data_IF_245922489805
#
_entry.id   IF_245922489805
#
_cell.length_a   1.000
_cell.length_b   1.000
_cell.length_c   1.000
_cell.angle_alpha   90.00
_cell.angle_beta   90.00
_cell.angle_gamma   90.00
#
_symmetry.space_group_name_H-M   'P 1'
#
loop_
_entity.id
_entity.type
_entity.pdbx_description
1 polymer ?
#
# COMPACT_ATOMS: atom_id res chain seq x y z
N UNK A 1 -6.02 3.25 -12.19
CA UNK A 1 -6.85 2.54 -12.93
C UNK A 1 -7.34 3.02 -14.63
N UNK A 2 -7.27 3.04 -15.66
CA UNK A 2 -7.94 3.68 -16.78
C UNK A 2 -9.43 3.57 -16.78
N UNK A 3 -9.98 4.54 -16.99
CA UNK A 3 -11.48 4.03 -17.25
C UNK A 3 -11.83 3.99 -18.62
N UNK A 4 -11.52 4.03 -19.68
CA UNK A 4 -11.35 5.03 -21.13
C UNK A 4 -12.03 6.41 -21.12
N UNK A 5 -13.14 6.73 -22.30
CA UNK A 5 -13.18 7.99 -22.45
C UNK A 5 -14.49 8.81 -21.75
N UNK A 6 -14.72 8.24 -20.39
CA UNK A 6 -15.99 8.71 -19.94
C UNK A 6 -15.58 8.77 -18.75
N UNK A 7 -15.34 9.44 -17.71
CA UNK A 7 -14.98 10.33 -16.27
C UNK A 7 -16.07 9.62 -15.43
N UNK A 8 -15.32 8.66 -14.20
CA UNK A 8 -15.92 8.07 -13.77
C UNK A 8 -16.26 9.27 -12.41
N UNK A 9 -17.01 9.69 -11.31
CA UNK A 9 -16.73 10.23 -9.95
C UNK A 9 -16.90 8.96 -9.33
N UNK A 10 -15.97 9.05 -8.81
CA UNK A 10 -15.36 8.27 -7.50
C UNK A 10 -16.57 8.24 -6.25
N UNK A 11 -17.33 6.94 -5.41
CA UNK A 11 -18.45 7.16 -4.38
C UNK A 11 -17.09 6.66 -3.50
N UNK A 12 -16.23 6.21 -3.44
CA UNK A 12 -15.23 5.52 -2.19
C UNK A 12 -14.29 6.32 -2.47
N UNK A 13 -14.08 7.92 -2.61
CA UNK A 13 -13.12 8.34 -2.07
C UNK A 13 -11.64 8.56 -2.89
N UNK A 14 -11.95 7.81 -4.35
CA UNK A 14 -10.88 8.05 -5.19
C UNK A 14 -10.99 9.15 -6.24
N UNK A 15 -9.76 9.60 -6.77
CA UNK A 15 -9.93 10.92 -7.36
C UNK A 15 -10.19 10.57 -9.35
N UNK A 16 -10.79 11.56 -9.89
CA UNK A 16 -10.62 10.93 -11.38
C UNK A 16 -9.73 11.89 -12.01
N UNK A 17 -8.98 11.70 -12.32
CA UNK A 17 -8.15 12.30 -13.64
C UNK A 17 -7.67 12.17 -14.89
N UNK A 18 -6.92 12.86 -15.91
CA UNK A 18 -6.76 12.59 -16.96
C UNK A 18 -5.41 11.49 -17.37
N UNK A 19 -5.67 10.45 -17.95
CA UNK A 19 -5.05 9.35 -18.23
C UNK A 19 -4.15 9.93 -19.30
N UNK A 20 -3.19 9.57 -19.24
CA UNK A 20 -1.83 9.74 -20.50
C UNK A 20 -2.56 9.08 -21.65
N UNK A 21 -2.64 9.65 -22.46
CA UNK A 21 -3.04 8.55 -23.97
C UNK A 21 -1.62 9.19 -24.91
N UNK A 22 -1.98 8.35 -25.89
CA UNK A 22 -0.76 8.04 -26.96
C UNK A 22 -1.84 7.94 -28.48
N UNK A 23 -3.07 8.42 -28.22
CA UNK A 23 -3.92 8.74 -29.28
C UNK A 23 -4.29 10.45 -28.91
N UNK A 24 -5.09 11.00 -30.04
CA UNK A 24 -5.69 12.37 -29.58
C UNK A 24 -7.65 12.62 -28.65
N UNK A 25 -7.94 11.19 -28.38
CA UNK A 25 -8.87 10.85 -27.17
C UNK A 25 -8.50 11.24 -25.97
N UNK A 26 -9.40 11.73 -25.53
CA UNK A 26 -8.72 11.63 -23.76
C UNK A 26 -9.49 10.85 -23.23
N UNK A 27 -8.66 10.07 -22.19
CA UNK A 27 -8.79 9.26 -21.35
C UNK A 27 -8.83 9.37 -20.23
N UNK A 28 -9.46 8.70 -19.29
CA UNK A 28 -9.63 8.84 -17.96
C UNK A 28 -9.32 7.96 -16.98
N UNK A 29 -9.09 8.50 -15.84
CA UNK A 29 -8.35 7.32 -14.72
C UNK A 29 -8.77 7.69 -13.45
N UNK A 30 -9.33 6.70 -12.52
CA UNK A 30 -9.07 6.43 -11.16
C UNK A 30 -8.12 6.61 -10.78
N UNK A 31 -7.47 7.36 -9.84
CA UNK A 31 -6.04 7.39 -8.58
C UNK A 31 -6.62 7.60 -7.50
N UNK A 32 -5.62 6.48 -6.64
CA UNK A 32 -6.15 6.28 -5.05
C UNK A 32 -4.65 6.74 -4.67
N UNK A 33 -4.75 7.61 -3.71
CA UNK A 33 -3.28 7.77 -3.31
C UNK A 33 -3.08 7.20 -1.66
N UNK A 34 -1.77 6.47 -1.55
CA UNK A 34 -1.13 5.95 -0.43
C UNK A 34 -0.28 7.07 0.11
N UNK A 35 -0.64 7.23 1.34
CA UNK A 35 0.57 8.32 1.82
C UNK A 35 2.04 7.67 2.12
N UNK A 36 1.92 6.92 2.79
CA UNK A 36 3.14 5.96 3.19
C UNK A 36 3.00 4.36 2.91
N UNK A 37 4.20 4.20 2.02
CA UNK A 37 3.97 3.02 1.26
C UNK A 37 5.96 2.52 1.58
N UNK A 38 6.50 2.89 1.26
CA UNK A 38 8.83 3.52 1.41
C UNK A 38 9.14 3.76 2.24
N UNK A 39 8.04 4.83 2.52
CA UNK A 39 8.25 5.58 3.54
C UNK A 39 8.25 4.92 5.31
N UNK A 40 7.80 3.90 5.16
CA UNK A 40 7.76 3.01 5.99
C UNK A 40 8.46 1.75 6.30
N UNK A 41 9.30 1.70 5.15
CA UNK A 41 10.81 0.91 5.18
C UNK A 41 11.93 2.00 5.52
N UNK A 42 11.77 3.25 5.12
CA UNK A 42 12.71 3.96 5.71
C UNK A 42 12.57 3.81 6.69
N UNK A 43 11.62 4.36 7.65
CA UNK A 43 11.17 4.75 8.96
C UNK A 43 12.21 3.38 9.67
N UNK A 44 11.38 1.91 9.60
CA UNK A 44 11.96 0.94 10.02
C UNK A 44 13.73 0.74 10.06
N UNK A 45 14.14 1.87 9.47
CA UNK A 45 15.62 1.99 8.75
C UNK A 45 16.34 2.61 9.87
N UNK A 46 15.82 3.81 9.54
CA UNK A 46 16.03 5.23 10.06
C UNK A 46 16.25 6.00 10.97
N UNK A 47 14.90 5.18 12.00
CA UNK A 47 14.28 5.79 13.22
C UNK A 47 13.82 4.22 13.83
N UNK A 48 13.80 3.44 13.53
CA UNK A 48 13.28 2.33 14.53
C UNK A 48 14.65 1.70 14.52
N UNK A 49 15.91 2.11 13.57
CA UNK A 49 17.22 0.89 13.55
C UNK A 49 16.67 -0.61 13.40
N UNK A 50 15.76 -0.94 13.16
CA UNK A 50 15.38 -2.42 13.28
C UNK A 50 16.13 -3.14 11.72
N UNK A 51 16.20 -2.77 10.98
CA UNK A 51 16.66 -2.77 9.30
C UNK A 51 18.34 -1.96 9.02
N UNK A 52 18.99 -2.46 8.07
CA UNK A 52 20.51 -1.74 7.89
C UNK A 52 19.98 -1.30 6.63
N UNK A 53 19.16 -2.01 5.59
CA UNK A 53 18.84 -1.65 4.22
C UNK A 53 17.48 -2.45 4.16
N UNK A 54 16.32 -1.61 2.98
CA UNK A 54 15.29 -1.80 2.54
C UNK A 54 15.36 -3.41 2.27
N UNK A 55 16.29 -4.12 1.18
CA UNK A 55 16.37 -5.58 1.41
C UNK A 55 16.45 -6.46 2.49
N UNK A 56 16.87 -5.81 3.04
CA UNK A 56 16.57 -6.91 4.65
C UNK A 56 15.53 -6.99 5.40
N UNK A 57 15.00 -5.78 4.87
CA UNK A 57 12.90 -6.40 5.67
C UNK A 57 12.69 -7.36 4.97
N UNK A 58 12.87 -8.00 3.49
CA UNK A 58 12.33 -9.13 3.27
C UNK A 58 12.82 -10.14 3.97
N UNK A 59 14.60 -10.37 3.85
CA UNK A 59 15.17 -11.90 4.91
C UNK A 59 14.50 -11.68 6.20
N UNK A 60 13.91 -10.49 6.58
CA UNK A 60 13.50 -10.55 8.34
C UNK A 60 12.17 -11.13 8.48
N UNK A 61 11.70 -10.65 6.83
CA UNK A 61 9.83 -11.16 7.05
C UNK A 61 9.79 -12.64 6.60
N UNK A 62 10.88 -13.20 6.22
CA UNK A 62 10.58 -14.82 5.64
C UNK A 62 11.32 -15.35 6.83
N UNK A 63 12.06 -14.75 7.81
CA UNK A 63 12.40 -15.68 9.17
C UNK A 63 11.02 -16.04 9.96
N UNK A 64 10.18 -15.53 9.43
CA UNK A 64 8.50 -15.92 10.34
C UNK A 64 7.65 -16.44 9.62
N UNK A 65 7.15 -17.35 9.64
CA UNK A 65 5.47 -17.87 8.86
C UNK A 65 4.61 -16.73 8.91
N UNK A 66 4.43 -15.65 9.66
CA UNK A 66 3.61 -14.62 9.63
C UNK A 66 3.62 -13.48 10.42
N UNK A 67 2.93 -12.49 11.08
CA UNK A 67 3.13 -11.53 11.77
C UNK A 67 2.84 -11.55 13.29
N UNK A 68 2.31 -13.04 13.61
CA UNK A 68 1.79 -13.16 15.27
C UNK A 68 0.78 -12.25 14.98
N UNK A 69 -0.39 -11.62 15.13
CA UNK A 69 -1.17 -10.78 15.19
C UNK A 69 -0.83 -9.62 15.36
N UNK A 70 0.28 -9.01 15.00
CA UNK A 70 1.00 -7.47 15.02
C UNK A 70 0.63 -7.17 13.50
N UNK A 71 -0.29 -6.14 13.52
CA UNK A 71 -0.32 -5.01 12.81
C UNK A 71 0.19 -3.98 12.97
N UNK A 72 0.12 -2.91 11.79
CA UNK A 72 1.26 -1.78 11.67
C UNK A 72 -0.04 -0.92 10.95
N UNK A 73 -0.17 0.26 11.21
CA UNK A 73 -1.30 1.21 10.60
C UNK A 73 -0.18 2.11 10.36
N UNK A 74 0.67 2.46 9.05
CA UNK A 74 1.98 3.55 8.86
C UNK A 74 1.28 4.95 8.73
N UNK A 75 -0.10 5.81 9.40
CA UNK A 75 -0.36 6.71 9.30
C UNK A 75 0.25 7.81 9.78
N UNK A 76 1.48 8.01 9.40
CA UNK A 76 2.34 8.93 9.86
C UNK A 76 2.07 10.29 9.51
N UNK A 77 1.63 10.43 8.27
CA UNK A 77 1.02 11.94 7.89
C UNK A 77 -0.54 11.90 7.57
N UNK A 78 -1.30 11.33 8.23
CA UNK A 78 -2.55 10.71 8.39
C UNK A 78 -2.72 9.90 6.88
N UNK A 79 -3.69 9.32 7.06
CA UNK A 79 -4.43 8.25 5.82
C UNK A 79 -4.78 9.11 4.68
N UNK A 80 -4.57 8.77 3.34
CA UNK A 80 -4.31 9.15 2.01
C UNK A 80 -6.18 8.00 1.44
N UNK A 81 -5.80 7.91 0.07
CA UNK A 81 -7.75 7.22 -0.39
C UNK A 81 -7.85 5.95 0.54
N UNK A 82 -8.80 5.14 0.32
CA UNK A 82 -10.04 5.82 0.44
C UNK A 82 -10.49 6.91 1.54
N UNK A 83 -9.48 6.50 2.69
CA UNK A 83 -10.39 7.01 3.93
C UNK A 83 -9.93 8.31 4.01
N UNK A 84 -9.35 9.45 3.54
CA UNK A 84 -9.16 10.43 3.70
C UNK A 84 -8.89 11.65 4.99
N UNK A 85 -8.38 10.30 5.92
CA UNK A 85 -8.28 11.49 7.23
C UNK A 85 -6.56 11.48 7.88
N UNK A 86 -6.45 12.71 7.74
CA UNK A 86 -5.45 13.66 8.18
C UNK A 86 -4.65 14.08 9.39
N UNK A 87 -6.00 13.34 10.31
CA UNK A 87 -5.54 13.11 11.63
C UNK A 87 -5.12 11.70 12.17
N UNK A 88 -5.21 10.66 11.30
CA UNK A 88 -4.98 9.43 11.68
C UNK A 88 -3.28 9.85 12.38
N UNK A 89 -2.79 8.75 12.89
CA UNK A 89 -1.50 8.42 13.49
C UNK A 89 -0.82 6.94 13.67
N UNK A 90 0.18 6.77 12.73
CA UNK A 90 0.78 5.40 13.27
C UNK A 90 0.23 4.82 14.52
N UNK A 91 -0.12 3.55 14.52
CA UNK A 91 -0.68 2.39 15.04
C UNK A 91 -0.21 1.21 15.25
N UNK A 92 0.39 0.73 16.33
CA UNK A 92 0.65 -0.80 16.62
C UNK A 92 -0.08 -1.75 17.26
N UNK A 93 -0.56 -3.02 17.07
CA UNK A 93 -1.66 -3.20 17.63
C UNK A 93 -1.24 -4.87 17.78
N UNK A 94 -1.96 -5.37 18.80
CA UNK A 94 -1.86 -7.07 18.65
C UNK A 94 -0.63 -7.23 19.32
N UNK A 95 0.40 -6.86 19.62
CA UNK A 95 1.48 -7.09 20.12
C UNK A 95 1.35 -7.77 21.56
N UNK A 96 2.39 -9.15 21.49
CA UNK A 96 2.40 -9.98 22.73
C UNK A 96 3.83 -10.07 22.92
N UNK A 97 4.09 -10.69 24.34
CA UNK A 97 5.59 -11.18 24.50
C UNK A 97 5.95 -11.84 23.89
N UNK A 98 5.71 -12.90 23.01
CA UNK A 98 6.16 -13.36 22.30
C UNK A 98 6.68 -12.90 20.63
N UNK A 99 6.13 -11.82 20.44
CA UNK A 99 6.84 -11.33 19.45
C UNK A 99 7.97 -10.64 19.32
N UNK A 100 8.56 -10.57 18.06
CA UNK A 100 9.98 -10.10 17.74
C UNK A 100 9.89 -9.04 16.82
N UNK A 101 11.26 -8.81 16.48
CA UNK A 101 11.46 -7.63 15.41
C UNK A 101 10.65 -8.10 13.96
N UNK A 102 10.93 -9.07 13.81
CA UNK A 102 10.69 -9.96 12.19
C UNK A 102 9.25 -9.70 11.81
N UNK A 103 8.42 -10.01 13.08
CA UNK A 103 6.86 -9.52 13.15
C UNK A 103 6.76 -8.57 12.67
N UNK A 104 7.32 -7.47 13.23
CA UNK A 104 7.06 -5.87 13.31
C UNK A 104 7.02 -5.45 11.68
N UNK A 105 8.50 -5.84 11.24
CA UNK A 105 8.66 -5.56 9.84
C UNK A 105 8.22 -6.22 8.95
N UNK A 106 8.05 -7.87 8.73
CA UNK A 106 6.76 -8.42 8.34
C UNK A 106 5.56 -7.44 8.02
N UNK A 107 4.73 -7.32 9.45
CA UNK A 107 3.49 -6.71 9.29
C UNK A 107 3.36 -5.35 8.88
N UNK A 108 4.72 -4.82 8.52
CA UNK A 108 5.08 -3.34 7.92
C UNK A 108 4.73 -3.67 7.00
N UNK A 109 5.89 -4.35 6.32
CA UNK A 109 5.49 -5.20 4.54
C UNK A 109 4.13 -4.88 4.47
N UNK A 110 3.50 -6.03 5.07
CA UNK A 110 1.96 -6.04 4.93
C UNK A 110 0.82 -5.48 5.09
N UNK A 111 1.08 -4.37 5.70
CA UNK A 111 0.43 -3.11 5.89
C UNK A 111 0.14 -2.14 4.71
N UNK A 112 1.31 -2.21 3.81
CA UNK A 112 1.78 -1.71 2.14
C UNK A 112 0.73 -2.63 1.50
N UNK A 113 0.40 -3.77 1.64
CA UNK A 113 -0.37 -4.78 0.48
C UNK A 113 -1.25 -3.90 0.47
N UNK A 114 -2.12 -4.20 2.01
CA UNK A 114 -3.75 -3.81 2.62
C UNK A 114 -4.05 -2.55 1.98
N UNK A 115 -3.00 -1.18 1.96
CA UNK A 115 -3.65 -0.05 1.75
C UNK A 115 -3.62 -0.14 0.42
N UNK A 116 -2.74 -0.93 -0.39
CA UNK A 116 -2.62 -1.24 -2.09
C UNK A 116 -3.97 -1.86 -2.38
N UNK A 117 -4.10 -2.78 -1.77
CA UNK A 117 -5.46 -3.54 -1.50
C UNK A 117 -6.68 -2.91 -1.72
N UNK A 118 -6.59 -1.83 -0.44
CA UNK A 118 -8.03 -0.63 -0.42
C UNK A 118 -8.35 -0.10 -1.36
N UNK A 119 -7.36 0.18 -1.84
CA UNK A 119 -7.27 1.88 -3.15
C UNK A 119 -7.77 0.66 -4.20
N UNK A 120 -7.15 -0.44 -4.21
CA UNK A 120 -7.39 -0.98 -5.45
C UNK A 120 -9.29 -1.90 -5.76
N UNK A 121 -9.79 -1.90 -4.46
CA UNK A 121 -11.10 -2.35 -4.43
C UNK A 121 -11.80 -1.57 -4.53
N UNK A 122 -11.70 -0.27 -4.12
CA UNK A 122 -12.32 0.98 -4.11
C UNK A 122 -12.22 1.40 -5.89
N UNK A 123 -11.25 1.33 -6.69
CA UNK A 123 -10.91 1.08 -8.22
C UNK A 123 -12.02 0.23 -8.70
N UNK A 124 -12.18 -0.95 -8.23
CA UNK A 124 -13.13 -2.04 -8.82
C UNK A 124 -14.46 -1.58 -8.52
N UNK A 125 -14.73 -1.50 -7.34
CA UNK A 125 -16.21 -1.22 -6.91
C UNK A 125 -17.01 0.11 -7.85
N UNK A 126 -16.36 1.19 -7.74
CA UNK A 126 -16.30 2.34 -8.91
C UNK A 126 -16.63 2.24 -10.21
N UNK A 127 -15.48 1.61 -10.82
CA UNK A 127 -15.39 1.00 -12.07
C UNK A 127 -16.09 0.17 -12.55
N UNK A 128 -17.13 -0.71 -11.41
CA UNK A 128 -17.74 -1.67 -11.85
C UNK A 128 -16.91 -3.12 -12.98
N UNK A 129 -15.87 -2.74 -12.71
CA UNK A 129 -14.61 -4.52 -13.55
C UNK A 129 -13.71 -4.83 -12.75
N UNK A 130 -13.59 -6.24 -12.88
CA UNK A 130 -12.38 -6.48 -11.62
C UNK A 130 -11.21 -6.46 -12.60
N UNK A 131 -10.52 -6.04 -12.03
CA UNK A 131 -8.77 -6.01 -12.36
C UNK A 131 -8.23 -7.64 -12.49
N UNK A 132 -7.63 -7.59 -13.33
CA UNK A 132 -7.12 -9.19 -13.63
C UNK A 132 -5.65 -8.87 -13.97
N UNK A 133 -5.35 -7.25 -14.21
CA UNK A 133 -3.35 -7.87 -14.16
C UNK A 133 -3.19 -6.30 -13.79
N UNK A 134 -2.07 -6.35 -12.64
CA UNK A 134 -1.52 -4.86 -11.94
C UNK A 134 -0.03 -4.65 -12.44
N UNK A 135 0.03 -3.84 -13.26
CA UNK A 135 1.21 -3.25 -13.29
C UNK A 135 2.12 -2.30 -12.08
N UNK A 136 3.37 -2.91 -11.49
CA UNK A 136 3.98 -2.37 -10.20
C UNK A 136 5.53 -1.86 -11.34
N UNK A 137 5.59 -0.75 -10.23
CA UNK A 137 7.37 -0.02 -10.36
C UNK A 137 7.67 0.39 -9.21
N UNK A 138 8.65 1.08 -9.27
CA UNK A 138 9.84 1.64 -7.69
C UNK A 138 10.33 0.61 -7.15
N UNK A 139 11.14 0.91 -6.33
CA UNK A 139 12.16 -0.08 -5.27
C UNK A 139 11.35 -0.57 -4.57
N UNK A 140 9.63 -0.26 -4.08
CA UNK A 140 9.20 -1.70 -3.26
C UNK A 140 8.77 -2.71 -4.08
N UNK A 141 8.28 -2.36 -5.69
CA UNK A 141 8.28 -3.71 -6.03
C UNK A 141 9.32 -5.14 -6.33
N UNK A 142 10.37 -4.74 -6.36
CA UNK A 142 11.11 -5.83 -6.17
C UNK A 142 11.30 -7.01 -4.58
N UNK A 143 10.37 -6.05 -3.94
CA UNK A 143 10.05 -7.12 -2.89
C UNK A 143 8.87 -8.36 -3.22
N UNK A 144 9.28 -9.74 -2.98
CA UNK A 144 8.35 -10.71 -3.43
C UNK A 144 7.29 -10.62 -2.43
N UNK A 145 7.97 -10.69 -1.36
CA UNK A 145 6.29 -10.38 -0.35
C UNK A 145 5.42 -9.89 -0.59
N UNK A 146 5.70 -8.20 -1.02
CA UNK A 146 4.51 -7.34 -1.45
C UNK A 146 4.22 -7.73 -2.46
N UNK A 147 4.64 -8.34 -3.38
CA UNK A 147 4.30 -8.85 -5.03
C UNK A 147 3.62 -9.99 -4.77
N UNK A 148 3.55 -11.21 -3.95
CA UNK A 148 3.17 -12.56 -4.23
C UNK A 148 1.86 -12.14 -3.86
N UNK A 149 0.91 -11.45 -2.69
CA UNK A 149 -0.18 -11.36 -2.33
C UNK A 149 -1.25 -10.54 -3.11
N UNK A 150 -1.65 -11.74 -3.89
CA UNK A 150 -2.82 -11.77 -4.82
C UNK A 150 -3.99 -11.91 -3.88
#
# INVERSE_FOLDING_TARGET
>A
MNTGNEPITSKNGLLTTLAASVSDEVEYALEGSVFVAGAAIQWLRDEMRMIKSARQSEEYADEVPDCKGVYVVPAFTGMGAPYWDSYARGTIVGVTRGCKKEHFIRATLESIAYQAYDVIAAMEEDAGVKMTHLKVDGGASANILLASRE
#
